data_IF_868984613850
#
_entry.id   IF_868984613850
#
_cell.length_a   1.000
_cell.length_b   1.000
_cell.length_c   1.000
_cell.angle_alpha   90.00
_cell.angle_beta   90.00
_cell.angle_gamma   90.00
#
_symmetry.space_group_name_H-M   'P 1'
#
loop_
_entity.id
_entity.type
_entity.pdbx_description
1 polymer ?
#
# COMPACT_ATOMS: atom_id res chain seq x y z
N UNK A 1 -15.07 1.29 -14.72
CA UNK A 1 -15.70 0.71 -13.51
C UNK A 1 -14.22 -0.46 -13.56
N UNK A 2 -13.41 -0.28 -12.65
CA UNK A 2 -12.66 -1.44 -12.26
C UNK A 2 -13.12 -2.72 -11.22
N UNK A 3 -12.30 -3.32 -11.32
CA UNK A 3 -13.10 -4.83 -10.54
C UNK A 3 -12.90 -4.33 -8.68
N UNK A 4 -11.77 -3.62 -8.34
CA UNK A 4 -11.82 -3.24 -7.44
C UNK A 4 -12.58 -2.20 -6.64
N UNK A 5 -13.43 -1.03 -7.83
CA UNK A 5 -14.33 -0.09 -7.55
C UNK A 5 -15.41 -0.20 -6.00
N UNK A 6 -14.85 1.06 -5.25
CA UNK A 6 -15.49 1.05 -4.01
C UNK A 6 -15.09 0.48 -3.06
N UNK A 7 -14.08 -0.55 -3.00
CA UNK A 7 -13.40 -1.59 -2.06
C UNK A 7 -12.38 -0.36 -1.29
N UNK A 8 -12.86 -1.02 -0.41
CA UNK A 8 -11.29 -0.72 0.69
C UNK A 8 -10.70 -1.42 0.97
N UNK A 9 -9.34 -1.41 0.99
CA UNK A 9 -8.19 -2.73 0.94
C UNK A 9 -7.33 -2.58 2.03
N UNK A 10 -6.65 -3.09 2.79
CA UNK A 10 -5.34 -3.53 4.00
C UNK A 10 -4.39 -4.05 3.04
N UNK A 11 -3.26 -3.25 2.92
CA UNK A 11 -1.85 -4.20 1.96
C UNK A 11 -1.16 -3.80 2.75
N UNK A 12 -0.76 -5.31 3.31
CA UNK A 12 0.67 -5.54 3.92
C UNK A 12 1.85 -6.08 3.06
N UNK A 13 3.19 -5.85 3.68
CA UNK A 13 4.20 -5.92 3.19
C UNK A 13 4.69 -5.01 2.15
N UNK A 14 4.16 -4.32 1.85
CA UNK A 14 4.61 -3.05 1.11
C UNK A 14 5.98 -2.23 1.60
N UNK A 15 7.37 -2.89 1.19
CA UNK A 15 8.45 -2.40 1.54
C UNK A 15 9.25 -1.84 0.57
N UNK A 16 9.50 -2.17 -0.62
CA UNK A 16 10.25 -1.55 -1.32
C UNK A 16 9.27 -1.66 -3.19
N UNK A 17 9.63 -0.57 -4.33
CA UNK A 17 9.02 -0.71 -5.33
C UNK A 17 8.90 -1.85 -6.23
N UNK A 18 10.18 -2.95 -6.24
CA UNK A 18 10.51 -3.91 -6.28
C UNK A 18 9.28 -5.25 -5.46
N UNK A 19 8.52 -4.69 -4.48
CA UNK A 19 8.18 -5.69 -3.59
C UNK A 19 6.55 -6.29 -4.35
N UNK A 20 6.39 -7.52 -4.32
CA UNK A 20 4.75 -8.10 -4.95
C UNK A 20 3.94 -7.00 -4.10
N UNK A 21 3.57 -7.03 -3.04
CA UNK A 21 2.65 -6.13 -2.54
C UNK A 21 2.34 -4.36 -2.64
N UNK A 22 3.64 -3.99 -3.47
CA UNK A 22 3.77 -2.58 -4.45
C UNK A 22 3.10 -2.92 -5.61
N UNK A 23 3.52 -3.78 -6.21
CA UNK A 23 2.80 -4.12 -7.43
C UNK A 23 1.40 -4.56 -7.37
N UNK A 24 0.71 -5.26 -6.03
CA UNK A 24 -0.72 -5.52 -6.07
C UNK A 24 -1.10 -3.90 -5.45
N UNK A 25 -0.62 -3.30 -4.94
CA UNK A 25 -1.51 -1.80 -4.30
C UNK A 25 -1.21 -0.45 -5.77
N UNK A 26 -0.34 -0.69 -6.37
CA UNK A 26 -0.52 -0.03 -7.89
C UNK A 26 -1.80 -0.67 -8.62
N UNK A 27 -1.92 -2.11 -8.87
CA UNK A 27 -2.95 -2.38 -8.96
C UNK A 27 -4.00 -2.30 -8.74
N UNK A 28 -4.07 -2.22 -7.72
CA UNK A 28 -5.31 -2.18 -6.63
C UNK A 28 -5.88 -0.96 -6.71
N UNK A 29 -4.87 0.32 -6.91
CA UNK A 29 -5.45 2.08 -6.88
C UNK A 29 -5.88 1.77 -8.87
N UNK A 30 -5.74 1.26 -9.43
CA UNK A 30 -5.71 1.53 -10.92
C UNK A 30 -6.85 0.75 -11.13
N UNK A 31 -7.84 -0.29 -10.44
CA UNK A 31 -8.86 -0.93 -10.73
C UNK A 31 -9.99 -0.07 -9.28
N UNK A 32 -9.37 1.14 -8.90
CA UNK A 32 -10.83 2.06 -8.20
C UNK A 32 -10.69 1.58 -6.65
N UNK A 33 -9.66 0.96 -5.83
CA UNK A 33 -9.39 0.51 -4.98
C UNK A 33 -9.32 1.73 -3.47
N UNK A 34 -9.66 2.34 -3.07
CA UNK A 34 -9.29 2.85 -1.47
C UNK A 34 -8.01 1.83 -0.34
N UNK A 35 -7.08 2.33 -0.38
CA UNK A 35 -5.69 1.58 0.30
C UNK A 35 -5.37 2.04 1.55
N UNK A 36 -5.06 1.09 2.32
CA UNK A 36 -3.88 1.71 3.65
C UNK A 36 -3.32 0.26 3.34
N UNK A 37 -1.59 0.97 3.93
CA UNK A 37 -0.78 0.07 3.58
C UNK A 37 -0.32 -0.19 5.18
N UNK A 38 0.69 -1.28 5.32
CA UNK A 38 0.97 -1.58 6.93
C UNK A 38 2.61 -1.58 6.95
N UNK A 39 3.63 -1.11 7.95
CA UNK A 39 4.61 -1.37 8.18
C UNK A 39 5.08 -1.98 9.60
N UNK A 40 6.05 -2.15 9.59
CA UNK A 40 6.56 -2.62 11.25
C UNK A 40 7.97 -2.52 11.41
N UNK A 41 8.02 -1.61 12.86
CA UNK A 41 9.31 -1.61 14.07
C UNK A 41 10.22 -0.75 12.59
N UNK A 42 11.48 -0.77 12.57
CA UNK A 42 12.52 -0.39 11.61
C UNK A 42 11.99 -0.17 10.25
N UNK A 43 11.30 -0.67 9.78
CA UNK A 43 11.06 -0.76 8.38
C UNK A 43 9.94 0.52 8.29
N UNK A 44 9.48 0.83 8.71
CA UNK A 44 8.25 1.84 8.93
C UNK A 44 8.44 3.06 8.14
N UNK A 45 9.63 3.61 8.37
CA UNK A 45 10.55 5.01 7.35
C UNK A 45 10.51 4.45 5.74
N UNK A 46 10.50 2.97 5.67
CA UNK A 46 11.27 2.65 3.95
C UNK A 46 9.62 2.57 3.41
N UNK A 47 8.80 1.80 4.53
CA UNK A 47 7.41 1.75 3.80
C UNK A 47 6.68 2.77 3.66
N UNK A 48 6.50 4.20 4.44
CA UNK A 48 6.16 5.75 4.39
C UNK A 48 6.56 6.39 2.97
N UNK A 49 8.16 5.95 2.68
CA UNK A 49 8.57 6.46 1.38
C UNK A 49 8.11 5.46 0.21
N UNK A 50 7.98 4.36 0.39
CA UNK A 50 7.34 3.21 -0.51
C UNK A 50 6.19 3.71 -1.20
N UNK A 51 5.02 4.18 -0.11
CA UNK A 51 3.86 4.63 0.07
C UNK A 51 3.89 5.61 -0.64
N UNK A 52 4.37 6.71 -0.78
CA UNK A 52 4.15 7.84 -1.27
C UNK A 52 4.73 7.68 -2.87
N UNK A 53 5.30 6.41 -3.57
CA UNK A 53 5.47 6.54 -4.69
C UNK A 53 4.20 5.95 -5.14
N UNK A 54 3.50 5.15 -4.64
CA UNK A 54 1.92 4.65 -4.88
C UNK A 54 1.09 5.94 -5.33
N UNK A 55 1.31 6.72 -4.59
CA UNK A 55 0.26 8.32 -4.44
C UNK A 55 0.24 8.90 -3.55
N UNK A 56 -0.16 10.20 -3.29
CA UNK A 56 -0.60 10.67 -2.60
C UNK A 56 -1.50 10.63 -1.47
N UNK A 57 -1.40 10.84 0.03
CA UNK A 57 -2.57 10.59 1.17
C UNK A 57 -2.55 8.97 1.15
N UNK A 58 -2.09 8.17 0.84
CA UNK A 58 -1.59 6.25 0.88
C UNK A 58 -1.36 6.75 2.73
N UNK A 59 -2.27 6.06 3.52
CA UNK A 59 -2.06 6.26 4.91
C UNK A 59 -1.09 4.75 5.14
N UNK A 60 -0.46 4.60 5.96
CA UNK A 60 0.68 3.61 6.98
C UNK A 60 0.35 3.47 8.11
N UNK A 61 0.19 2.30 9.14
CA UNK A 61 -0.46 2.09 9.92
C UNK A 61 0.56 0.98 10.40
N UNK A 62 1.30 1.27 11.86
CA UNK A 62 2.14 0.43 12.14
C UNK A 62 1.20 -0.98 13.02
N UNK A 63 1.77 -2.11 12.12
CA UNK A 63 1.58 -3.58 12.41
C UNK A 63 2.52 -4.46 12.24
N UNK A 64 2.80 -5.53 13.13
CA UNK A 64 3.85 -6.38 13.60
C UNK A 64 2.61 -7.28 14.12
N UNK A 65 3.09 -8.85 13.13
CA UNK A 65 1.80 -9.75 12.87
C UNK A 65 2.47 -11.13 14.04
#
# INVERSE_FOLDING_TARGET
MGILDGKRIVITGVLTDASLAYGAAELALAEGAEILVTGAGRAMRLTQRTARKLGDGIEVVEFDV
#
